data_IF_523449638381
#
_entry.id   IF_523449638381
#
_cell.length_a   1.000
_cell.length_b   1.000
_cell.length_c   1.000
_cell.angle_alpha   90.00
_cell.angle_beta   90.00
_cell.angle_gamma   90.00
#
_symmetry.space_group_name_H-M   'P 1'
#
loop_
_entity.id
_entity.type
_entity.pdbx_description
1 polymer ?
#
# COMPACT_ATOMS: atom_id res chain seq x y z
N UNK A 1 -13.72 -17.29 23.84
CA UNK A 1 -14.78 -16.39 23.40
C UNK A 1 -16.32 -17.04 22.52
N UNK A 2 -17.02 -16.30 22.92
CA UNK A 2 -18.67 -16.73 22.15
C UNK A 2 -18.83 -15.58 21.12
N UNK A 3 -17.94 -16.12 20.50
CA UNK A 3 -18.34 -15.46 18.74
C UNK A 3 -19.00 -16.55 18.17
N UNK A 4 -20.63 -15.09 17.54
CA UNK A 4 -21.76 -15.92 16.74
C UNK A 4 -21.05 -16.55 15.49
N UNK A 5 -20.75 -15.42 14.80
CA UNK A 5 -20.46 -16.20 13.64
C UNK A 5 -18.82 -15.46 12.94
N UNK A 6 -17.79 -16.02 12.91
CA UNK A 6 -16.57 -15.35 11.79
C UNK A 6 -16.32 -15.57 11.07
N UNK A 7 -16.31 -14.80 9.74
CA UNK A 7 -16.02 -14.40 8.36
C UNK A 7 -14.14 -14.25 8.39
N UNK A 8 -13.50 -15.17 7.86
CA UNK A 8 -12.17 -14.98 7.27
C UNK A 8 -12.28 -14.28 6.27
N UNK A 9 -11.51 -13.43 5.74
CA UNK A 9 -11.26 -13.49 4.07
C UNK A 9 -9.57 -13.52 4.19
N UNK A 10 -9.02 -14.36 2.85
CA UNK A 10 -7.62 -14.24 2.64
C UNK A 10 -7.92 -14.63 0.82
N UNK A 11 -6.88 -13.62 0.09
CA UNK A 11 -7.03 -13.32 -1.02
C UNK A 11 -6.36 -14.67 -1.71
N UNK A 12 -5.49 -15.60 -1.12
CA UNK A 12 -4.85 -16.71 -1.66
C UNK A 12 -5.53 -18.03 -1.28
N UNK A 13 -6.18 -18.39 -2.12
CA UNK A 13 -6.95 -19.45 -2.41
C UNK A 13 -6.01 -20.84 -2.16
N UNK A 14 -4.81 -21.04 -1.93
CA UNK A 14 -3.47 -22.14 -1.84
C UNK A 14 -3.69 -22.19 -0.29
N UNK A 15 -3.35 -20.77 0.25
CA UNK A 15 -3.05 -20.83 1.65
C UNK A 15 -4.54 -21.08 2.97
N UNK A 16 -5.68 -20.72 1.70
CA UNK A 16 -7.11 -21.35 2.48
C UNK A 16 -7.64 -22.72 2.31
N UNK A 17 -6.96 -23.46 1.41
CA UNK A 17 -6.84 -24.57 1.18
C UNK A 17 -5.43 -25.62 2.16
N UNK A 18 -4.39 -24.85 1.83
CA UNK A 18 -3.39 -25.37 2.70
C UNK A 18 -3.82 -26.02 4.40
N UNK A 19 -4.65 -24.43 5.14
CA UNK A 19 -4.98 -24.38 6.20
C UNK A 19 -6.34 -25.58 6.82
N UNK A 20 -7.09 -25.07 5.46
CA UNK A 20 -8.17 -25.57 5.66
C UNK A 20 -8.65 -26.93 5.30
N UNK A 21 -7.49 -27.57 4.64
CA UNK A 21 -7.65 -28.96 4.01
C UNK A 21 -6.37 -29.74 4.44
N UNK A 22 -5.04 -29.02 4.11
CA UNK A 22 -3.94 -30.69 3.83
C UNK A 22 -3.48 -30.23 5.10
N UNK A 23 -3.89 -28.96 6.09
CA UNK A 23 -3.46 -29.24 7.72
C UNK A 23 -4.59 -29.35 9.04
N UNK A 24 -5.47 -29.72 7.88
CA UNK A 24 -6.90 -29.39 9.32
C UNK A 24 -6.51 -30.58 10.03
N UNK A 25 -5.90 -31.95 10.00
CA UNK A 25 -5.75 -32.38 11.26
C UNK A 25 -4.31 -31.79 12.68
N UNK A 26 -3.61 -30.69 12.03
CA UNK A 26 -2.82 -29.80 12.49
C UNK A 26 -3.18 -28.81 13.38
N UNK A 27 -4.12 -27.85 12.74
CA UNK A 27 -4.51 -26.59 12.88
C UNK A 27 -6.37 -26.83 13.47
N UNK A 28 -6.39 -28.54 13.93
CA UNK A 28 -7.84 -28.58 14.79
C UNK A 28 -9.08 -27.90 13.64
N UNK A 29 -10.26 -28.27 14.61
CA UNK A 29 -11.37 -28.85 13.89
C UNK A 29 -12.00 -26.80 13.93
N UNK A 30 -11.20 -25.63 14.29
CA UNK A 30 -11.03 -23.90 14.44
C UNK A 30 -11.91 -24.12 12.72
N UNK A 31 -11.19 -24.00 11.77
CA UNK A 31 -11.99 -24.15 10.78
C UNK A 31 -12.68 -24.87 9.91
N UNK A 32 -12.50 -25.82 9.84
CA UNK A 32 -13.08 -27.03 9.05
C UNK A 32 -14.00 -27.78 10.19
N UNK A 33 -15.46 -27.82 9.28
CA UNK A 33 -16.39 -28.55 10.08
C UNK A 33 -17.09 -27.39 11.55
N UNK A 34 -16.18 -26.34 11.44
CA UNK A 34 -16.63 -24.92 12.68
C UNK A 34 -17.90 -24.63 12.03
N UNK A 35 -19.63 -24.43 12.10
CA UNK A 35 -20.28 -24.10 11.74
C UNK A 35 -20.55 -22.11 11.94
N UNK A 36 -19.55 -22.27 12.57
CA UNK A 36 -19.40 -20.29 12.90
C UNK A 36 -18.36 -19.70 12.12
N UNK A 37 -17.67 -20.54 11.43
CA UNK A 37 -16.29 -19.80 10.79
C UNK A 37 -16.98 -20.04 9.27
N UNK A 38 -16.32 -19.09 9.05
CA UNK A 38 -17.28 -18.66 7.07
C UNK A 38 -15.56 -18.46 6.50
N UNK A 39 -14.77 -19.12 5.58
CA UNK A 39 -13.71 -18.50 5.04
C UNK A 39 -13.33 -18.37 4.05
N UNK A 40 -13.25 -17.06 2.77
CA UNK A 40 -14.02 -16.63 2.24
C UNK A 40 -12.56 -16.83 0.85
N UNK A 41 -11.99 -16.70 -0.21
CA UNK A 41 -11.21 -16.79 -1.06
C UNK A 41 -11.72 -15.34 -1.87
N UNK A 42 -11.19 -14.68 -1.68
CA UNK A 42 -11.40 -12.65 -2.24
C UNK A 42 -10.71 -11.63 -1.35
N UNK A 43 -10.82 -10.38 -2.58
CA UNK A 43 -9.88 -9.36 -1.62
C UNK A 43 -10.96 -8.75 -0.68
N UNK A 44 -10.34 -8.50 0.58
CA UNK A 44 -11.34 -8.63 1.47
C UNK A 44 -12.09 -7.39 1.35
N UNK A 45 -11.52 -5.89 0.84
CA UNK A 45 -12.36 -4.92 1.04
C UNK A 45 -13.57 -5.36 -0.36
N UNK A 46 -13.03 -5.94 -1.03
CA UNK A 46 -14.28 -6.49 -1.96
C UNK A 46 -15.45 -7.24 -1.75
N UNK A 47 -15.03 -8.17 -0.24
CA UNK A 47 -16.06 -9.38 0.19
C UNK A 47 -16.59 -7.83 1.24
N UNK A 48 -16.56 -7.07 1.62
CA UNK A 48 -17.02 -6.31 2.91
C UNK A 48 -18.21 -5.49 1.96
N UNK A 49 -17.80 -4.93 0.53
CA UNK A 49 -18.45 -3.56 -0.22
C UNK A 49 -19.61 -4.51 -0.70
N UNK A 50 -19.45 -6.01 -0.90
CA UNK A 50 -20.79 -6.69 -1.81
C UNK A 50 -21.50 -7.70 -0.76
N UNK A 51 -21.19 -6.80 1.13
CA UNK A 51 -22.36 -7.50 1.88
C UNK A 51 -22.87 -6.06 2.53
N UNK A 52 -24.10 -6.61 3.07
CA UNK A 52 -24.82 -5.06 3.83
C UNK A 52 -24.75 -5.93 5.04
N UNK A 53 -23.72 -6.92 6.36
CA UNK A 53 -23.83 -7.20 6.92
C UNK A 53 -23.07 -6.31 8.11
N UNK A 54 -23.49 -5.95 9.17
CA UNK A 54 -22.70 -5.24 10.30
C UNK A 54 -22.11 -5.64 11.22
N UNK A 55 -20.75 -5.54 11.66
CA UNK A 55 -19.91 -5.90 12.18
C UNK A 55 -19.21 -5.49 13.63
N UNK A 56 -19.37 -6.62 14.90
CA UNK A 56 -19.63 -5.92 16.02
C UNK A 56 -17.70 -5.60 16.05
N UNK A 57 -16.66 -6.25 15.53
CA UNK A 57 -15.19 -6.43 15.29
C UNK A 57 -14.88 -6.95 13.94
N UNK A 58 -14.13 -5.51 13.50
CA UNK A 58 -13.40 -5.80 12.30
C UNK A 58 -11.58 -5.94 12.63
N UNK A 59 -11.14 -7.14 12.03
CA UNK A 59 -9.61 -7.14 12.64
C UNK A 59 -8.88 -6.98 11.00
N UNK A 60 -8.12 -6.10 11.03
CA UNK A 60 -7.03 -6.04 10.45
C UNK A 60 -5.63 -6.53 10.44
N UNK A 61 -4.94 -7.90 10.72
CA UNK A 61 -3.85 -8.35 11.37
C UNK A 61 -3.06 -8.34 10.31
N UNK A 62 -1.67 -7.49 10.51
CA UNK A 62 -0.53 -8.32 9.70
C UNK A 62 -0.83 -8.16 7.97
N UNK A 63 -1.56 -7.49 6.89
CA UNK A 63 -1.59 -7.30 5.83
C UNK A 63 -0.85 -7.08 5.14
N UNK A 64 0.60 -7.31 5.51
CA UNK A 64 1.84 -7.02 4.95
C UNK A 64 2.96 -8.22 4.36
N UNK A 65 2.56 -7.79 2.51
CA UNK A 65 3.77 -9.05 2.06
C UNK A 65 5.25 -8.95 2.93
N UNK A 66 5.84 -10.73 3.09
CA UNK A 66 6.77 -10.34 3.73
C UNK A 66 7.84 -10.43 2.28
N UNK A 67 7.59 -10.95 1.38
CA UNK A 67 8.73 -10.16 0.19
C UNK A 67 8.65 -9.14 -0.14
N UNK A 68 7.42 -7.78 0.00
CA UNK A 68 7.82 -6.57 -0.04
C UNK A 68 8.91 -6.15 1.39
N UNK A 69 8.90 -6.37 2.26
CA UNK A 69 9.24 -5.87 3.53
C UNK A 69 11.00 -6.63 2.69
N UNK A 70 11.18 -7.81 2.94
CA UNK A 70 12.45 -8.16 2.50
C UNK A 70 13.59 -7.21 1.29
N UNK A 71 12.40 -6.87 0.47
CA UNK A 71 13.15 -6.75 -0.77
C UNK A 71 13.01 -4.75 -0.55
N UNK A 72 12.71 -4.55 0.68
CA UNK A 72 12.58 -2.89 0.74
C UNK A 72 11.36 -2.47 -0.22
N UNK A 73 10.88 -2.87 -1.17
CA UNK A 73 10.02 -1.99 -1.74
C UNK A 73 8.66 -1.87 -1.14
N UNK A 74 8.33 -2.06 -0.01
CA UNK A 74 7.11 -2.29 1.09
C UNK A 74 6.82 -0.46 0.62
N UNK A 75 6.99 -0.23 0.71
CA UNK A 75 6.81 1.54 0.65
C UNK A 75 6.37 1.84 -1.17
N UNK A 76 6.56 0.86 -1.99
CA UNK A 76 5.68 1.04 -3.44
C UNK A 76 5.05 -0.11 -3.45
N UNK A 77 4.71 -0.85 -2.64
CA UNK A 77 3.46 -1.38 -3.43
C UNK A 77 2.02 -0.86 -3.24
N UNK A 78 1.20 -0.70 -3.67
CA UNK A 78 0.05 -0.12 -4.06
C UNK A 78 -1.09 -0.90 -2.77
N UNK A 79 -1.88 -0.54 -1.34
CA UNK A 79 -2.55 -0.85 -0.81
C UNK A 79 -3.59 -0.18 -0.32
N UNK A 80 -4.10 -1.18 -1.17
CA UNK A 80 -6.01 -0.39 -1.29
C UNK A 80 -6.52 -0.85 -0.14
N UNK A 81 -6.48 -2.05 0.92
CA UNK A 81 -7.47 -2.20 2.10
C UNK A 81 -6.79 -0.94 3.11
N UNK A 82 -5.41 -0.29 3.09
CA UNK A 82 -5.04 1.29 3.97
C UNK A 82 -5.33 2.35 3.16
N UNK A 83 -5.86 2.38 2.24
CA UNK A 83 -6.84 3.90 2.49
C UNK A 83 -8.13 4.69 3.27
N UNK A 84 -8.14 5.78 2.80
CA UNK A 84 -9.31 6.57 3.62
C UNK A 84 -10.54 6.18 3.11
N UNK A 85 -10.41 5.83 1.57
CA UNK A 85 -11.91 4.82 1.35
C UNK A 85 -12.09 4.04 1.70
N UNK A 86 -10.91 2.50 1.87
CA UNK A 86 -11.24 1.55 2.73
C UNK A 86 -11.57 1.67 4.16
N UNK A 87 -10.59 2.61 5.09
CA UNK A 87 -11.40 3.02 6.26
C UNK A 87 -12.70 2.91 6.13
N UNK A 88 -13.21 4.16 5.53
CA UNK A 88 -14.72 4.27 5.86
C UNK A 88 -15.56 3.37 5.25
N UNK A 89 -15.01 2.19 4.26
CA UNK A 89 -16.23 1.33 4.35
C UNK A 89 -15.47 0.51 5.84
N UNK A 90 -14.78 0.23 6.13
CA UNK A 90 -14.59 -0.30 7.38
C UNK A 90 -15.98 -0.08 8.44
N UNK A 91 -15.38 1.76 8.64
CA UNK A 91 -16.78 2.43 9.74
C UNK A 91 -17.86 2.40 9.37
N UNK A 92 -18.24 1.91 8.03
CA UNK A 92 -19.67 1.95 7.92
C UNK A 92 -20.09 0.65 8.10
N UNK A 93 -19.34 -0.54 8.09
CA UNK A 93 -20.08 -1.92 8.42
C UNK A 93 -19.63 -2.24 9.61
N UNK A 94 -19.60 -1.58 10.14
CA UNK A 94 -18.88 -1.26 11.75
C UNK A 94 -20.01 -0.78 13.40
N UNK A 95 -20.47 -1.69 13.68
CA UNK A 95 -21.72 -1.39 14.66
C UNK A 95 -21.13 0.12 15.35
N UNK A 96 -22.57 0.59 16.22
CA UNK A 96 -22.38 1.89 16.84
C UNK A 96 -21.16 1.27 18.03
N UNK A 97 -21.07 0.48 18.48
CA UNK A 97 -20.22 -0.14 19.46
C UNK A 97 -19.38 -0.88 18.88
N UNK A 98 -19.29 -0.96 17.96
CA UNK A 98 -18.29 -1.98 17.14
C UNK A 98 -16.79 -1.50 17.05
N UNK A 99 -15.43 -2.39 17.21
CA UNK A 99 -14.63 -2.16 17.43
C UNK A 99 -13.82 -2.72 16.26
N UNK A 100 -12.87 -1.63 15.80
CA UNK A 100 -11.59 -1.89 14.79
C UNK A 100 -10.31 -1.68 15.56
N UNK A 101 -10.00 -2.91 14.77
CA UNK A 101 -8.42 -3.27 15.26
C UNK A 101 -7.65 -3.22 13.84
N UNK A 102 -6.64 -2.80 14.04
CA UNK A 102 -5.45 -2.66 12.88
C UNK A 102 -4.20 -2.73 13.43
N UNK A 103 -3.39 -3.77 13.01
CA UNK A 103 -2.16 -3.87 13.43
C UNK A 103 -0.64 -3.15 12.48
N UNK A 104 -0.41 -2.71 12.60
CA UNK A 104 1.29 -2.02 11.57
C UNK A 104 2.40 -1.64 12.07
N UNK A 105 3.27 -1.54 11.53
CA UNK A 105 4.58 -1.47 11.95
C UNK A 105 4.52 0.26 12.62
N UNK A 106 5.23 0.45 14.15
CA UNK A 106 4.90 1.56 15.25
C UNK A 106 5.24 2.71 13.95
N UNK A 107 6.05 2.56 13.17
CA UNK A 107 6.11 3.86 12.13
C UNK A 107 4.92 4.48 10.92
N UNK A 108 4.01 3.36 11.01
CA UNK A 108 3.09 4.04 10.06
C UNK A 108 1.90 4.34 11.15
N UNK A 109 1.46 3.81 12.18
CA UNK A 109 0.80 4.45 13.61
C UNK A 109 0.22 5.34 13.37
N UNK A 110 0.91 6.93 12.81
CA UNK A 110 0.33 7.96 13.12
C UNK A 110 -0.25 8.11 11.84
N UNK A 111 -0.12 7.85 10.26
CA UNK A 111 -1.09 7.85 9.44
C UNK A 111 -1.97 6.99 9.49
N UNK A 112 -1.57 6.16 10.21
CA UNK A 112 -2.97 5.13 10.11
C UNK A 112 -3.97 5.75 11.15
N UNK A 113 -3.79 7.02 12.20
CA UNK A 113 -4.23 7.52 12.96
C UNK A 113 -5.06 8.69 12.11
N UNK A 114 -4.77 9.26 11.28
CA UNK A 114 -4.91 10.56 10.73
C UNK A 114 -5.35 10.13 9.43
N UNK A 115 -5.52 8.92 8.65
CA UNK A 115 -6.39 8.23 8.11
C UNK A 115 -7.74 7.88 8.54
N UNK A 116 -7.63 7.12 9.88
CA UNK A 116 -9.01 6.99 10.47
C UNK A 116 -9.60 8.38 10.81
N UNK A 117 -9.03 8.97 11.43
CA UNK A 117 -9.43 10.71 11.62
C UNK A 117 -10.04 11.38 10.51
N UNK A 118 -9.82 11.37 9.47
CA UNK A 118 -10.46 11.84 8.02
C UNK A 118 -11.36 11.01 7.72
N UNK A 119 -11.29 10.08 7.75
CA UNK A 119 -12.62 8.84 7.31
C UNK A 119 -13.41 8.75 8.10
N UNK A 120 -13.42 9.32 9.54
CA UNK A 120 -14.26 9.49 10.62
C UNK A 120 -14.87 10.78 9.77
N UNK A 121 -14.53 12.02 9.79
CA UNK A 121 -15.42 13.20 9.63
C UNK A 121 -15.58 13.07 8.32
N UNK A 122 -15.12 12.47 7.40
CA UNK A 122 -16.15 12.73 6.12
C UNK A 122 -17.39 12.09 6.06
N UNK A 123 -17.68 10.97 7.35
CA UNK A 123 -18.92 10.16 7.69
C UNK A 123 -19.69 10.96 8.41
N UNK A 124 -18.90 12.04 8.84
CA UNK A 124 -20.37 12.75 10.20
C UNK A 124 -19.42 11.96 11.50
N UNK A 125 -18.67 11.04 11.74
CA UNK A 125 -18.69 10.34 12.72
C UNK A 125 -17.91 11.25 14.11
N UNK A 126 -18.46 11.29 15.54
CA UNK A 126 -17.38 11.98 16.11
C UNK A 126 -16.44 11.56 16.22
N UNK A 127 -15.27 12.35 16.27
CA UNK A 127 -13.88 11.47 16.32
C UNK A 127 -12.88 12.41 17.10
N UNK A 128 -13.19 11.67 18.44
CA UNK A 128 -12.13 12.69 19.61
C UNK A 128 -11.36 11.52 20.29
N UNK A 129 -10.94 12.08 21.44
CA UNK A 129 -9.66 11.06 22.13
C UNK A 129 -9.87 9.59 22.65
N UNK A 130 -11.37 9.97 23.30
CA UNK A 130 -11.70 8.62 22.98
C UNK A 130 -12.20 7.70 22.33
N UNK A 131 -12.01 7.46 20.82
CA UNK A 131 -12.01 6.61 19.86
C UNK A 131 -11.16 5.98 19.74
N UNK A 132 -9.51 6.03 20.49
CA UNK A 132 -8.44 5.53 20.10
C UNK A 132 -7.33 4.73 21.69
N UNK A 133 -7.11 3.69 21.35
CA UNK A 133 -6.10 3.49 21.73
C UNK A 133 -5.06 3.02 21.19
N UNK A 134 -3.62 3.20 21.35
CA UNK A 134 -2.91 2.88 20.65
C UNK A 134 -1.69 2.06 21.66
N UNK A 135 -1.04 0.65 21.08
CA UNK A 135 -0.56 -0.28 21.36
C UNK A 135 0.44 -0.71 20.81
N UNK A 136 1.99 -0.90 21.50
CA UNK A 136 3.08 -1.61 21.38
C UNK A 136 3.63 -2.99 22.14
N UNK A 137 4.37 -4.23 21.59
CA UNK A 137 4.97 -4.89 22.07
C UNK A 137 6.45 -4.18 22.81
N UNK A 138 6.55 -4.00 23.83
CA UNK A 138 8.07 -3.48 23.98
C UNK A 138 8.97 -4.05 23.02
N UNK A 139 10.15 -3.41 22.78
CA UNK A 139 11.42 -4.08 22.24
C UNK A 139 12.43 -4.99 22.93
N UNK A 140 12.25 -6.35 22.67
CA UNK A 140 13.01 -6.99 23.07
C UNK A 140 14.41 -7.81 22.15
N UNK A 141 15.31 -8.49 22.79
CA UNK A 141 16.34 -8.56 21.94
C UNK A 141 15.96 -9.36 20.16
N UNK A 142 14.70 -9.10 20.09
CA UNK A 142 14.34 -9.50 18.30
C UNK A 142 13.73 -8.72 18.23
N UNK A 143 14.37 -7.66 17.80
CA UNK A 143 14.05 -6.00 17.08
C UNK A 143 13.28 -6.02 16.10
N UNK A 144 13.59 -7.24 15.34
CA UNK A 144 12.80 -6.86 13.52
C UNK A 144 11.10 -7.65 14.03
N UNK A 145 10.79 -8.52 15.09
CA UNK A 145 9.51 -9.10 15.21
C UNK A 145 8.66 -8.04 15.92
N UNK A 146 9.47 -7.73 16.84
CA UNK A 146 8.61 -6.54 17.55
C UNK A 146 7.64 -5.40 16.95
N UNK A 147 8.67 -4.39 15.91
CA UNK A 147 8.27 -3.60 15.42
C UNK A 147 7.20 -3.76 14.42
N UNK A 148 6.62 -4.79 14.57
CA UNK A 148 5.60 -5.77 13.82
C UNK A 148 3.83 -5.71 14.45
N UNK A 149 3.98 -5.55 16.13
CA UNK A 149 3.25 -5.81 17.17
C UNK A 149 2.79 -4.60 17.92
N UNK A 150 2.48 -3.65 17.01
CA UNK A 150 2.09 -2.28 17.34
C UNK A 150 0.67 -2.22 16.82
N UNK A 151 -0.40 -1.38 16.91
CA UNK A 151 -1.22 -1.71 16.46
C UNK A 151 -2.50 -0.35 16.88
N UNK A 152 -3.71 0.01 16.42
CA UNK A 152 -4.83 1.11 17.00
C UNK A 152 -6.02 0.17 17.40
N UNK A 153 -6.04 0.48 18.29
CA UNK A 153 -8.01 0.03 18.69
C UNK A 153 -8.36 1.08 18.62
N UNK A 154 -9.94 1.53 17.64
CA UNK A 154 -10.85 1.89 17.21
C UNK A 154 -11.88 1.75 17.56
N UNK A 155 -12.62 2.36 18.74
CA UNK A 155 -14.28 1.93 18.92
C UNK A 155 -15.06 3.21 18.73
N UNK A 156 -16.17 2.88 17.55
CA UNK A 156 -16.88 3.95 17.08
C UNK A 156 -17.40 4.95 17.71
N UNK A 157 -18.49 4.71 18.92
CA UNK A 157 -18.76 5.30 20.08
C UNK A 157 -17.98 6.12 21.06
N UNK A 158 -16.59 5.77 21.02
CA UNK A 158 -15.76 5.73 22.05
C UNK A 158 -15.55 4.83 23.26
N UNK A 159 -14.55 4.53 24.02
CA UNK A 159 -14.27 3.53 24.73
C UNK A 159 -14.42 4.43 26.11
N UNK A 160 -15.43 3.90 27.23
CA UNK A 160 -15.39 4.77 28.55
C UNK A 160 -14.09 3.96 29.37
N UNK A 161 -14.54 4.60 30.13
CA UNK A 161 -12.87 4.86 31.66
C UNK A 161 -12.66 3.20 32.16
N UNK A 162 -14.10 2.09 31.82
CA UNK A 162 -13.96 0.62 32.37
C UNK A 162 -13.13 -0.21 31.12
N UNK A 163 -13.28 0.72 29.78
CA UNK A 163 -13.07 -0.10 28.96
C UNK A 163 -11.72 0.22 28.74
N UNK A 164 -11.40 1.12 29.31
CA UNK A 164 -9.76 1.80 29.40
C UNK A 164 -9.36 0.83 30.19
N UNK A 165 -9.22 0.71 31.65
CA UNK A 165 -9.04 0.12 32.85
C UNK A 165 -8.48 -1.02 32.24
N UNK A 166 -10.01 -1.81 32.07
CA UNK A 166 -9.68 -3.20 31.67
C UNK A 166 -8.38 -3.80 30.04
N UNK A 167 -8.63 -3.05 29.67
CA UNK A 167 -7.59 -2.77 28.22
C UNK A 167 -6.29 -2.70 29.18
N UNK A 168 -5.57 -1.79 30.08
CA UNK A 168 -4.85 -1.63 30.53
C UNK A 168 -4.30 -3.30 31.74
N UNK A 169 -4.77 -3.51 32.22
CA UNK A 169 -4.73 -4.49 32.87
C UNK A 169 -4.36 -5.77 31.89
N UNK A 170 -5.75 -6.28 30.93
CA UNK A 170 -5.15 -6.94 29.73
C UNK A 170 -3.77 -6.89 29.10
N UNK A 171 -3.41 -5.63 28.81
CA UNK A 171 -2.37 -5.46 27.83
C UNK A 171 -1.28 -5.64 28.58
N UNK A 172 -1.10 -5.07 29.82
CA UNK A 172 -0.06 -5.40 31.15
C UNK A 172 0.35 -7.28 30.94
N UNK A 173 -1.05 -8.07 31.06
CA UNK A 173 -1.12 -9.33 31.49
C UNK A 173 0.06 -10.43 30.06
N UNK A 174 -0.35 -9.73 28.75
CA UNK A 174 0.14 -9.64 27.75
C UNK A 174 1.85 -8.90 27.34
N UNK A 175 2.11 -8.57 28.10
CA UNK A 175 3.40 -7.52 28.16
C UNK A 175 3.51 -6.20 26.90
N UNK A 176 2.24 -5.94 27.12
CA UNK A 176 2.13 -4.97 25.99
C UNK A 176 1.74 -3.39 26.25
N UNK A 177 3.00 -2.77 25.83
CA UNK A 177 2.60 -0.83 26.19
C UNK A 177 1.76 -0.14 25.51
N UNK A 178 1.13 0.10 26.46
CA UNK A 178 -0.38 1.14 25.87
C UNK A 178 0.73 2.55 25.63
N UNK A 179 1.01 2.98 24.56
CA UNK A 179 1.21 3.89 24.03
C UNK A 179 0.52 5.19 24.18
N UNK A 180 -0.79 5.37 23.78
CA UNK A 180 -1.76 5.94 23.77
C UNK A 180 -3.23 5.64 24.32
N UNK A 181 -4.01 6.51 25.04
CA UNK A 181 -5.30 5.76 25.51
C UNK A 181 -5.98 7.53 26.28
N UNK A 182 -7.18 7.68 25.72
CA UNK A 182 -7.34 8.75 26.95
C UNK A 182 -6.84 9.22 28.16
N UNK A 183 -6.39 8.47 28.91
CA UNK A 183 -6.30 8.32 30.22
C UNK A 183 -4.51 8.76 30.17
N UNK A 184 -3.78 8.74 29.45
CA UNK A 184 -2.44 8.82 28.95
C UNK A 184 -2.00 10.22 29.31
N UNK A 185 -1.04 10.53 30.01
CA UNK A 185 -0.47 11.97 30.62
C UNK A 185 0.56 12.39 30.31
N UNK A 186 1.42 11.42 29.54
CA UNK A 186 2.31 11.88 28.89
C UNK A 186 1.92 12.55 27.60
N UNK A 187 2.97 13.30 26.84
CA UNK A 187 2.38 13.94 25.00
C UNK A 187 3.28 13.33 24.33
N UNK A 188 2.78 12.54 23.32
CA UNK A 188 3.50 11.90 22.43
C UNK A 188 2.74 12.37 20.99
N UNK A 189 3.55 11.57 19.91
CA UNK A 189 2.88 11.95 19.05
C UNK A 189 1.19 11.45 18.25
N UNK A 190 1.09 10.24 19.11
CA UNK A 190 0.06 9.44 18.96
C UNK A 190 -1.07 10.93 19.65
N UNK A 191 -0.98 10.84 20.73
CA UNK A 191 -1.69 12.26 21.30
C UNK A 191 -1.99 13.61 20.77
N UNK A 192 -0.67 13.99 20.16
CA UNK A 192 -0.97 15.15 19.54
C UNK A 192 -2.03 15.03 18.14
N UNK A 193 -1.36 14.18 17.61
CA UNK A 193 -2.76 13.39 16.06
C UNK A 193 -4.00 13.57 16.78
N UNK A 194 -4.26 12.56 17.56
CA UNK A 194 -5.79 12.39 18.25
C UNK A 194 -6.62 13.92 18.89
N UNK A 195 -5.60 14.15 19.66
CA UNK A 195 -6.55 15.57 20.08
C UNK A 195 -6.71 16.53 19.17
N UNK A 196 -5.39 16.61 17.96
CA UNK A 196 -5.38 18.03 17.11
C UNK A 196 -7.14 17.66 16.76
N UNK A 197 -7.36 19.92 16.95
CA UNK A 197 -8.43 20.43 16.08
C UNK A 197 -8.57 20.52 14.73
N UNK A 198 -7.28 20.32 14.65
CA UNK A 198 -6.59 20.66 12.81
C UNK A 198 -5.89 19.84 12.39
N UNK A 199 -6.24 18.61 12.05
CA UNK A 199 -5.52 17.64 11.57
C UNK A 199 -4.87 17.73 10.13
N UNK A 200 -5.41 18.57 9.30
CA UNK A 200 -4.95 19.17 8.07
C UNK A 200 -3.70 19.85 8.24
N UNK A 201 -3.45 20.78 9.35
CA UNK A 201 -2.19 21.63 9.76
C UNK A 201 -1.28 20.43 10.30
N UNK A 202 -1.38 19.61 10.56
CA UNK A 202 -0.96 18.72 11.27
C UNK A 202 -0.08 17.57 10.23
N UNK A 203 -0.89 17.48 9.27
CA UNK A 203 -0.88 16.96 8.20
C UNK A 203 0.22 17.58 7.28
N UNK A 204 0.36 19.09 6.86
CA UNK A 204 1.45 20.04 6.29
C UNK A 204 2.58 19.41 6.99
N UNK A 205 2.92 19.67 8.16
CA UNK A 205 3.88 19.71 9.10
C UNK A 205 5.23 18.17 8.54
N UNK A 206 4.46 17.24 8.24
CA UNK A 206 4.99 16.04 7.61
C UNK A 206 4.51 15.48 6.75
N UNK A 207 4.16 15.71 5.45
CA UNK A 207 3.09 15.04 4.34
C UNK A 207 3.26 13.90 4.62
N UNK A 208 4.72 13.50 4.26
CA UNK A 208 5.11 11.58 4.14
C UNK A 208 4.66 10.77 5.01
N UNK A 209 4.84 11.50 6.30
CA UNK A 209 4.27 10.64 7.42
C UNK A 209 2.70 10.60 7.92
N UNK A 210 2.47 11.76 7.58
CA UNK A 210 1.08 11.75 8.28
C UNK A 210 -0.55 11.71 7.37
N UNK A 211 0.36 12.17 5.81
CA UNK A 211 -0.73 12.54 4.79
C UNK A 211 -1.43 10.53 4.56
N UNK A 212 -3.00 10.94 4.53
CA UNK A 212 -3.92 9.51 4.43
C UNK A 212 -3.50 8.89 3.13
N UNK A 213 -3.55 7.80 2.76
CA UNK A 213 -3.28 7.19 1.72
C UNK A 213 -4.63 7.03 1.02
N UNK A 214 -5.06 7.47 -0.45
CA UNK A 214 -6.13 7.64 -1.05
C UNK A 214 -6.34 6.40 -2.38
N UNK A 215 -7.51 5.94 -2.75
CA UNK A 215 -7.65 4.58 -4.02
C UNK A 215 -6.88 5.43 -4.91
N UNK A 216 -6.68 6.72 -4.96
CA UNK A 216 -5.99 7.72 -6.26
C UNK A 216 -3.97 7.40 -5.92
N UNK A 217 -3.76 7.31 -4.70
CA UNK A 217 -2.45 6.97 -4.12
C UNK A 217 -2.37 5.83 -3.28
N UNK A 218 -2.73 4.77 -3.25
CA UNK A 218 -2.62 3.76 -2.84
C UNK A 218 -1.34 3.31 -2.08
N UNK A 219 -0.31 4.18 -1.70
CA UNK A 219 0.68 4.27 -0.90
C UNK A 219 1.18 4.66 0.19
N UNK A 220 0.03 3.70 1.25
CA UNK A 220 0.04 3.66 2.87
C UNK A 220 1.36 3.52 2.94
N UNK A 221 2.46 2.56 3.28
CA UNK A 221 3.70 1.51 3.31
C UNK A 221 4.63 2.85 2.66
N UNK A 222 4.53 4.08 2.22
CA UNK A 222 5.23 5.09 1.65
C UNK A 222 5.20 6.16 3.05
N UNK A 223 6.32 5.95 3.50
CA UNK A 223 6.88 7.36 4.38
C UNK A 223 7.24 7.85 4.07
N UNK A 224 8.43 7.83 3.59
CA UNK A 224 9.76 8.96 2.59
C UNK A 224 9.21 9.67 1.28
N UNK A 225 10.21 10.53 1.30
CA UNK A 225 10.25 11.42 -0.40
C UNK A 225 11.43 11.53 -0.87
N UNK A 226 11.47 10.65 -1.92
CA UNK A 226 12.98 11.59 -2.46
C UNK A 226 14.02 12.37 -2.54
N UNK A 227 13.49 13.68 -1.71
CA UNK A 227 14.25 14.28 -0.97
C UNK A 227 14.79 13.76 0.00
N UNK A 228 14.73 12.73 0.70
CA UNK A 228 15.22 12.15 1.56
C UNK A 228 16.28 11.28 1.10
N UNK A 229 16.56 10.85 -0.01
CA UNK A 229 18.21 10.29 -0.68
C UNK A 229 18.93 10.97 -0.49
N UNK A 230 19.74 10.83 0.05
CA UNK A 230 20.95 11.64 -0.09
C UNK A 230 22.29 10.69 0.04
N UNK A 231 23.62 10.78 -0.01
CA UNK A 231 24.47 10.04 -0.05
C UNK A 231 24.74 9.46 1.33
N UNK A 232 24.25 10.08 2.29
CA UNK A 232 24.29 9.38 4.01
C UNK A 232 23.47 7.85 3.77
N UNK A 233 22.02 8.18 3.48
CA UNK A 233 21.29 7.10 3.28
C UNK A 233 21.37 6.19 2.09
N UNK A 234 22.00 6.68 0.94
CA UNK A 234 22.59 5.80 0.43
C UNK A 234 23.83 5.07 1.36
N UNK A 235 24.74 5.27 1.22
CA UNK A 235 25.50 4.43 2.37
C UNK A 235 25.14 3.42 3.43
N UNK A 236 24.13 4.08 4.17
CA UNK A 236 23.31 3.60 5.22
C UNK A 236 22.84 2.18 4.59
N UNK A 237 21.81 2.30 3.99
CA UNK A 237 21.07 1.23 2.90
C UNK A 237 22.51 -0.24 2.39
N UNK A 238 23.17 0.57 1.65
CA UNK A 238 24.14 -0.45 1.39
C UNK A 238 25.24 -0.74 2.20
N UNK A 239 25.30 -0.38 4.10
CA UNK A 239 26.46 -0.72 4.55
C UNK A 239 25.35 -2.18 5.69
N UNK A 240 24.42 -2.04 5.64
CA UNK A 240 24.08 -3.44 6.66
C UNK A 240 23.22 -3.65 5.67
N UNK A 241 23.68 -5.59 6.40
CA UNK A 241 23.76 -6.78 5.45
C UNK A 241 21.82 -7.12 5.57
N UNK A 242 20.39 -6.78 6.35
CA UNK A 242 19.61 -7.03 6.37
C UNK A 242 18.72 -5.76 6.48
N UNK A 243 18.20 -5.40 4.75
CA UNK A 243 17.37 -4.43 4.26
C UNK A 243 15.85 -4.61 4.87
N UNK A 244 15.38 -5.57 5.21
CA UNK A 244 14.15 -5.53 6.19
C UNK A 244 14.35 -4.78 7.43
N UNK A 245 15.31 -5.08 8.01
CA UNK A 245 15.88 -4.08 9.42
C UNK A 245 16.05 -2.68 9.37
N UNK A 246 16.58 -2.23 8.20
CA UNK A 246 16.58 -1.18 7.86
C UNK A 246 15.19 -0.41 7.38
N UNK A 247 14.21 -1.07 6.72
CA UNK A 247 12.85 -0.26 6.18
C UNK A 247 12.18 -0.18 7.59
N UNK A 248 12.36 -1.45 8.37
CA UNK A 248 11.65 -1.40 9.92
C UNK A 248 12.10 -0.45 10.41
N UNK A 249 13.52 0.16 10.70
CA UNK A 249 14.03 1.28 11.32
C UNK A 249 13.92 2.91 10.39
N UNK A 250 12.77 2.93 9.79
CA UNK A 250 12.67 4.15 9.42
C UNK A 250 13.39 4.90 8.04
N UNK A 251 13.95 4.03 7.49
CA UNK A 251 14.92 4.50 6.46
C UNK A 251 14.24 4.20 4.74
N UNK A 252 14.67 5.40 3.70
CA UNK A 252 14.00 5.40 2.57
C UNK A 252 14.83 3.95 1.48
N UNK A 253 14.71 3.00 2.29
CA UNK A 253 15.05 1.52 1.47
C UNK A 253 14.63 1.72 -0.16
N UNK A 254 13.10 2.20 0.04
CA UNK A 254 12.52 1.72 -1.84
C UNK A 254 13.31 2.84 -2.97
N UNK A 255 13.03 4.17 -2.01
CA UNK A 255 13.90 5.46 -2.70
C UNK A 255 14.90 5.24 -3.15
N UNK A 256 15.97 4.76 -2.49
CA UNK A 256 17.35 5.06 -2.64
C UNK A 256 17.64 2.84 -3.53
N UNK A 257 16.87 2.44 -3.46
CA UNK A 257 17.08 1.25 -4.28
C UNK A 257 16.61 1.45 -5.71
N UNK A 258 15.45 2.23 -5.68
CA UNK A 258 15.06 2.78 -7.20
C UNK A 258 15.96 3.58 -7.76
N UNK A 259 16.77 4.74 -7.08
CA UNK A 259 17.18 5.61 -7.67
C UNK A 259 18.56 4.72 -7.85
N UNK A 260 19.42 4.13 -6.74
CA UNK A 260 20.26 3.24 -7.68
C UNK A 260 20.24 2.27 -8.53
N UNK A 261 18.96 1.82 -8.60
CA UNK A 261 18.62 1.17 -9.76
C UNK A 261 18.69 1.73 -11.49
N UNK A 262 17.94 2.56 -11.27
CA UNK A 262 18.33 3.69 -11.96
C UNK A 262 19.50 4.02 -12.72
N UNK A 263 20.05 4.64 -11.80
CA UNK A 263 21.43 5.12 -12.40
C UNK A 263 22.13 3.80 -12.23
N UNK A 264 22.04 2.41 -12.04
CA UNK A 264 22.32 1.24 -12.83
C UNK A 264 22.08 0.92 -14.82
N UNK A 265 20.74 0.85 -14.58
CA UNK A 265 20.13 1.03 -15.85
C UNK A 265 20.57 1.54 -16.75
N UNK A 266 21.23 2.99 -16.62
CA UNK A 266 21.35 4.26 -17.31
C UNK A 266 23.28 3.86 -17.59
N UNK A 267 23.95 3.53 -16.63
CA UNK A 267 25.07 3.36 -16.75
C UNK A 267 25.63 1.92 -17.88
N UNK A 268 24.33 0.82 -17.74
CA UNK A 268 24.71 -0.18 -18.64
C UNK A 268 24.03 -0.23 -20.08
N UNK A 269 23.28 0.97 -19.97
CA UNK A 269 22.59 1.10 -21.18
C UNK A 269 23.33 2.68 -21.80
N UNK A 270 24.21 3.39 -20.98
CA UNK A 270 25.54 3.49 -21.96
C UNK A 270 26.34 3.35 -22.77
N UNK A 271 26.92 1.95 -21.01
CA UNK A 271 28.03 1.59 -21.90
C UNK A 271 27.84 -0.04 -23.46
N UNK A 272 26.55 -0.32 -23.30
CA UNK A 272 26.42 -1.05 -24.55
C UNK A 272 25.49 -0.31 -25.97
N UNK A 273 25.28 0.86 -25.52
CA UNK A 273 24.67 1.90 -26.86
C UNK A 273 26.10 2.51 -27.32
N UNK A 274 26.86 3.90 -26.41
CA UNK A 274 27.63 4.16 -26.73
C UNK A 274 29.01 3.62 -27.05
N UNK A 275 29.23 2.64 -26.50
CA UNK A 275 30.89 2.05 -26.69
C UNK A 275 30.92 1.48 -27.43
N UNK A 276 29.95 0.52 -28.30
CA UNK A 276 29.52 0.18 -29.64
C UNK A 276 30.16 1.20 -30.58
N UNK A 277 29.28 2.10 -30.36
CA UNK A 277 29.04 3.40 -31.85
C UNK A 277 30.42 4.03 -31.93
N UNK A 278 31.37 3.96 -30.67
CA UNK A 278 32.76 4.87 -30.88
C UNK A 278 33.56 3.94 -31.92
N UNK A 279 33.19 2.27 -32.03
CA UNK A 279 34.12 1.38 -32.98
C UNK A 279 33.29 0.63 -34.15
N UNK A 280 31.93 1.58 -34.08
CA UNK A 280 31.35 1.00 -35.39
C UNK A 280 31.79 2.81 -36.58
N UNK A 281 33.02 2.18 -37.08
CA UNK A 281 33.31 3.38 -38.30
C UNK A 281 31.85 3.41 -39.04
N UNK A 282 30.85 3.88 -39.11
CA UNK A 282 29.40 4.31 -39.95
C UNK A 282 29.94 5.07 -40.69
N UNK A 283 29.78 5.42 -42.25
CA UNK A 283 29.71 6.23 -43.05
C UNK A 283 29.14 7.83 -42.26
N UNK A 284 30.32 8.71 -42.27
CA UNK A 284 29.63 9.74 -41.53
C UNK A 284 28.60 10.82 -42.04
N UNK A 285 28.20 10.31 -43.51
CA UNK A 285 26.87 11.17 -43.64
C UNK A 285 25.05 10.83 -43.17
N UNK A 286 25.20 9.45 -42.17
CA UNK A 286 24.03 9.28 -41.39
C UNK A 286 24.41 10.13 -39.78
N UNK A 287 24.26 11.45 -40.00
CA UNK A 287 24.52 12.18 -37.91
C UNK A 287 22.84 12.05 -37.68
N UNK A 288 21.94 11.04 -36.77
CA UNK A 288 21.09 10.75 -36.01
C UNK A 288 20.77 12.35 -35.82
N UNK A 289 19.53 12.50 -36.14
CA UNK A 289 19.01 13.83 -36.10
C UNK A 289 18.19 13.96 -34.27
N UNK A 290 18.50 14.71 -33.78
CA UNK A 290 18.54 14.82 -32.14
C UNK A 290 16.82 14.59 -31.82
N UNK A 291 15.93 15.24 -33.14
CA UNK A 291 14.80 15.54 -32.90
C UNK A 291 13.97 14.05 -33.00
N UNK A 292 14.37 13.19 -34.32
CA UNK A 292 14.31 11.61 -33.96
C UNK A 292 14.39 11.54 -32.80
N UNK A 293 15.61 10.85 -32.20
CA UNK A 293 15.92 10.79 -30.55
C UNK A 293 14.97 11.20 -30.03
N UNK A 294 14.47 12.39 -29.58
CA UNK A 294 13.86 12.97 -28.67
C UNK A 294 12.29 12.43 -28.68
N UNK A 295 12.09 12.18 -30.03
CA UNK A 295 10.06 11.74 -30.59
C UNK A 295 10.38 10.57 -30.02
N UNK A 296 11.17 9.49 -29.67
CA UNK A 296 10.80 7.83 -29.49
C UNK A 296 10.83 7.69 -28.47
N UNK A 297 12.19 8.89 -27.86
CA UNK A 297 12.14 9.24 -26.58
C UNK A 297 10.12 9.36 -25.66
N UNK A 298 10.23 10.15 -26.30
CA UNK A 298 8.87 10.59 -25.67
C UNK A 298 7.52 9.43 -26.23
N UNK A 299 7.65 8.94 -27.27
CA UNK A 299 6.80 7.84 -27.27
C UNK A 299 6.93 6.43 -26.55
N UNK A 300 8.21 6.17 -26.11
CA UNK A 300 8.66 5.35 -24.94
C UNK A 300 7.87 5.47 -23.91
N UNK A 301 8.39 7.15 -22.92
CA UNK A 301 7.84 7.31 -21.73
C UNK A 301 5.95 7.57 -21.81
N UNK A 302 5.49 7.77 -23.05
CA UNK A 302 3.88 8.21 -22.97
C UNK A 302 3.23 7.16 -23.02
N UNK A 303 3.88 5.84 -23.39
CA UNK A 303 3.41 4.50 -23.95
C UNK A 303 3.58 3.58 -22.27
N UNK A 304 4.44 3.92 -21.11
CA UNK A 304 5.04 3.34 -20.05
C UNK A 304 3.55 3.92 -19.36
N UNK A 305 3.87 5.88 -19.08
CA UNK A 305 2.63 5.96 -18.52
C UNK A 305 1.28 5.61 -18.45
N UNK A 306 1.22 5.35 -19.91
CA UNK A 306 -0.36 5.34 -20.09
C UNK A 306 -0.51 3.57 -19.49
N UNK A 307 0.54 3.13 -19.91
CA UNK A 307 0.26 1.04 -19.37
C UNK A 307 0.19 1.39 -17.46
N UNK A 308 0.73 2.27 -16.85
CA UNK A 308 1.08 2.12 -15.40
C UNK A 308 -0.19 2.61 -15.27
N UNK A 309 -0.63 3.66 -15.78
CA UNK A 309 -2.25 4.24 -15.45
C UNK A 309 -3.25 3.28 -15.38
N UNK A 310 -3.47 2.69 -16.27
CA UNK A 310 -4.23 1.34 -17.18
C UNK A 310 -4.13 0.66 -15.57
N UNK A 311 -2.88 -0.15 -15.74
CA UNK A 311 -2.72 -1.15 -14.53
C UNK A 311 -3.68 -0.93 -13.32
N UNK A 312 -2.88 0.40 -12.48
CA UNK A 312 -3.65 1.38 -11.43
C UNK A 312 -4.74 0.99 -11.59
N UNK A 313 -5.28 1.98 -12.49
CA UNK A 313 -6.89 2.00 -12.67
C UNK A 313 -7.92 0.48 -12.97
N UNK A 314 -7.31 -0.71 -13.34
CA UNK A 314 -8.22 -1.45 -13.37
C UNK A 314 -7.46 -2.96 -12.31
N UNK A 315 -6.57 -2.52 -11.78
CA UNK A 315 -6.26 -3.20 -10.31
C UNK A 315 -7.39 -3.53 -9.31
N UNK A 316 -8.06 -2.01 -9.29
CA UNK A 316 -9.50 -1.45 -8.32
C UNK A 316 -10.77 -2.18 -9.30
N UNK A 317 -10.63 -2.31 -10.33
CA UNK A 317 -12.09 -3.06 -11.02
C UNK A 317 -11.95 -4.88 -10.77
N UNK A 318 -10.85 -5.26 -11.51
CA UNK A 318 -10.41 -6.40 -11.46
C UNK A 318 -10.02 -7.42 -10.27
N UNK A 319 -9.50 -6.27 -8.93
CA UNK A 319 -9.68 -7.22 -7.74
C UNK A 319 -8.13 -7.79 -7.39
N UNK A 320 -7.41 -7.92 -8.74
CA UNK A 320 -6.34 -9.27 -8.30
C UNK A 320 -5.36 -8.78 -9.58
N UNK A 321 -3.94 -8.33 -8.81
CA UNK A 321 -2.99 -7.53 -9.87
C UNK A 321 -2.29 -8.16 -11.05
N UNK A 322 -2.25 -9.50 -11.01
CA UNK A 322 -2.23 -10.32 -11.76
C UNK A 322 -3.02 -10.45 -12.59
N UNK A 323 -3.95 -10.81 -12.77
CA UNK A 323 -5.36 -10.45 -13.95
C UNK A 323 -4.86 -9.18 -15.00
N UNK A 324 -4.70 -8.26 -13.92
CA UNK A 324 -4.70 -6.62 -14.14
C UNK A 324 -3.47 -6.61 -14.97
N UNK A 325 -2.65 -7.05 -15.07
CA UNK A 325 -1.04 -6.72 -15.72
C UNK A 325 -1.52 -8.10 -17.26
N UNK A 326 -1.80 -8.89 -17.14
CA UNK A 326 -1.85 -9.59 -17.87
C UNK A 326 -2.78 -9.27 -18.70
N UNK A 327 -4.02 -8.53 -18.31
CA UNK A 327 -5.32 -8.08 -19.38
C UNK A 327 -4.54 -6.68 -20.00
N UNK A 328 -4.22 -5.93 -19.12
CA UNK A 328 -3.37 -4.43 -19.70
C UNK A 328 -2.43 -4.86 -20.90
N UNK A 329 -1.49 -6.09 -20.62
CA UNK A 329 -0.28 -5.87 -21.20
C UNK A 329 -0.54 -6.71 -23.08
N UNK A 330 -1.36 -7.94 -22.46
CA UNK A 330 -1.93 -8.55 -23.87
C UNK A 330 -2.82 -7.43 -24.24
N UNK A 331 -3.53 -6.32 -23.87
CA UNK A 331 -4.30 -5.71 -25.00
C UNK A 331 -3.20 -4.66 -25.28
N UNK A 332 -2.64 -4.08 -24.61
CA UNK A 332 -1.36 -3.26 -25.63
C UNK A 332 -0.77 -3.98 -26.95
N UNK A 333 -0.35 -4.99 -26.35
CA UNK A 333 0.30 -5.87 -27.45
C UNK A 333 -0.45 -5.97 -28.50
N UNK A 334 -1.52 -6.89 -28.40
CA UNK A 334 -2.31 -6.76 -29.79
C UNK A 334 -2.55 -5.52 -30.33
N UNK A 335 -3.42 -4.85 -29.72
CA UNK A 335 -3.66 -3.42 -30.73
C UNK A 335 -2.38 -2.51 -31.10
N UNK A 336 -1.01 -2.59 -30.34
CA UNK A 336 -0.03 -2.62 -30.74
C UNK A 336 0.11 -2.91 -32.64
N UNK A 337 0.29 -4.54 -32.24
CA UNK A 337 0.51 -4.83 -33.49
C UNK A 337 -0.32 -4.95 -34.62
N UNK A 338 -1.96 -4.77 -34.25
CA UNK A 338 -2.67 -4.12 -35.21
C UNK A 338 -2.58 -2.91 -35.97
N UNK A 339 -2.23 -1.87 -34.77
CA UNK A 339 -1.92 -0.42 -35.51
C UNK A 339 -0.15 -1.02 -36.40
N UNK A 340 0.43 -1.49 -35.52
CA UNK A 340 1.73 -1.45 -36.63
C UNK A 340 1.45 -1.86 -38.34
N UNK A 341 0.41 -2.81 -37.98
CA UNK A 341 -0.14 -3.33 -39.60
C UNK A 341 -0.97 -2.54 -40.18
N UNK A 342 -2.09 -1.67 -40.11
CA UNK A 342 -2.44 -0.51 -40.64
C UNK A 342 -2.07 0.69 -40.51
N UNK A 343 -0.55 0.77 -40.10
CA UNK A 343 -0.05 1.90 -39.65
C UNK A 343 0.30 2.56 -41.39
N UNK A 344 0.87 1.69 -42.19
CA UNK A 344 1.09 2.41 -43.63
C UNK A 344 -0.15 2.73 -44.74
N UNK A 345 -1.08 2.27 -44.30
CA UNK A 345 -2.67 2.93 -45.00
C UNK A 345 -3.31 4.00 -43.79
N UNK A 346 -2.65 3.96 -42.60
CA UNK A 346 -3.50 4.94 -41.88
C UNK A 346 -2.67 6.86 -42.36
N UNK A 347 -1.18 6.12 -42.18
CA UNK A 347 -0.24 7.12 -42.80
C UNK A 347 -0.28 7.92 -44.17
N UNK A 348 -0.82 7.69 -44.72
CA UNK A 348 -0.86 8.21 -46.01
C UNK A 348 -2.11 9.84 -46.12
N UNK A 349 -2.66 9.67 -45.20
CA UNK A 349 -3.52 10.93 -45.27
C UNK A 349 -3.09 11.51 -43.64
N UNK A 350 -2.44 12.70 -44.12
CA UNK A 350 -2.88 13.72 -42.90
C UNK A 350 -3.57 13.92 -42.43
N UNK A 351 -4.87 14.08 -43.06
CA UNK A 351 -6.48 14.00 -41.79
C UNK A 351 -6.53 12.75 -41.15
N UNK A 352 -6.70 11.62 -41.40
CA UNK A 352 -6.02 10.48 -40.24
C UNK A 352 -5.54 10.40 -39.53
N UNK A 353 -3.91 11.05 -39.74
CA UNK A 353 -3.54 11.09 -38.40
C UNK A 353 -4.20 12.04 -37.67
N UNK A 354 -4.57 12.97 -37.67
CA UNK A 354 -4.93 14.28 -36.92
C UNK A 354 -6.26 14.00 -36.01
N UNK A 355 -7.08 12.44 -36.94
CA UNK A 355 -8.27 12.11 -36.26
C UNK A 355 -7.65 11.11 -35.00
N UNK A 356 -6.41 10.54 -35.48
CA UNK A 356 -6.60 9.56 -34.34
C UNK A 356 -5.80 10.44 -33.11
N UNK A 357 -5.14 11.43 -33.02
CA UNK A 357 -4.75 12.59 -32.36
C UNK A 357 -5.58 13.07 -31.70
N UNK A 358 -6.92 13.47 -32.36
CA UNK A 358 -8.20 13.92 -31.44
C UNK A 358 -8.71 12.64 -30.55
N UNK A 359 -8.85 11.43 -31.32
CA UNK A 359 -9.07 10.28 -30.94
C UNK A 359 -8.79 10.20 -29.39
N UNK A 360 -6.91 10.29 -29.30
CA UNK A 360 -6.28 9.82 -28.36
C UNK A 360 -6.51 11.40 -26.88
N UNK A 361 -6.99 12.37 -27.68
CA UNK A 361 -6.99 14.03 -26.35
C UNK A 361 -8.63 13.64 -26.13
N UNK A 362 -9.62 12.87 -26.79
CA UNK A 362 -10.51 12.81 -25.87
C UNK A 362 -11.06 11.38 -25.66
N UNK A 363 -10.00 10.55 -24.97
CA UNK A 363 -10.78 9.21 -23.98
C UNK A 363 -9.64 9.58 -23.46
#
# INVERSE_FOLDING_TARGET
YSAKKVIGVEINGILNDLISNTLAGWTGPLIKNNPKVEIITDDARSVLKRRDEIFDVIISAHTISASAVSSGAMSMVENFIMTKEAVKDYLTHLDKEGVLYISRPESQLPKLITTLKQAGKELGITNDEFNYVVFKRPASDFEVTNSYLAGVVYKKNGFDVLDMINMREEASSLGLDIEYDPLTIQDNVYKTLVTSKNIELDIAKNPSLYSPATDDKPFFDDNYSFSDVNWQTIKDVFSQDDKAILALKSKPVAQVTLVTMLVQILLVAFVLMIIPSIFIKGDAKHKVDKKFLMFFAFIGLGYISIQIALIQKFTLFLGQPVYTMLTVISSMLIFSGIGAKYSVKLANSKRNIQYIFLGIVIY
#
